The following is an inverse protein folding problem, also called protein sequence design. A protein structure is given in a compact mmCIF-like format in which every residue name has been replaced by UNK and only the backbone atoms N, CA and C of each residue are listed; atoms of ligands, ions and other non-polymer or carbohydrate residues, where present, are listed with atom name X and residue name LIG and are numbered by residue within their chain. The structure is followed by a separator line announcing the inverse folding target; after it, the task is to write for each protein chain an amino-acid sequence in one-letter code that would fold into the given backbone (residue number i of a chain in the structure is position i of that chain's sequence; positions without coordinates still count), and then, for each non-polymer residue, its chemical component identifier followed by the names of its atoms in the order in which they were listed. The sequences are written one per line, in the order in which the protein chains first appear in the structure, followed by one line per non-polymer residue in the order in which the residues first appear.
data_IF_895149067275
#
_entry.id   IF_895149067275
#
_cell.length_a   1.000
_cell.length_b   1.000
_cell.length_c   1.000
_cell.angle_alpha   90.00
_cell.angle_beta   90.00
_cell.angle_gamma   90.00
#
_symmetry.space_group_name_H-M   'P 1'
#
loop_
_entity.id
_entity.type
_entity.pdbx_description
1 polymer ?
#
# COMPACT_ATOMS: atom_id res chain seq x y z
N UNK A 1 39.44 6.92 23.78
CA UNK A 1 38.79 7.54 22.42
C UNK A 1 38.33 6.11 21.65
N UNK A 2 39.60 4.98 21.89
CA UNK A 2 39.05 3.63 20.89
C UNK A 2 38.07 3.20 21.36
N UNK A 3 37.81 3.12 22.63
CA UNK A 3 36.65 2.08 23.60
C UNK A 3 35.24 2.99 23.28
N UNK A 4 35.15 4.07 22.91
CA UNK A 4 33.96 4.25 22.24
C UNK A 4 33.63 4.17 20.87
N UNK A 5 34.98 3.94 19.96
CA UNK A 5 34.38 3.32 18.32
C UNK A 5 33.82 2.02 18.76
N UNK A 6 34.62 1.50 19.41
CA UNK A 6 34.39 -0.18 19.27
C UNK A 6 32.92 -0.45 19.36
N UNK A 7 32.37 0.31 20.72
CA UNK A 7 31.07 0.14 21.39
C UNK A 7 29.89 0.28 20.06
N UNK A 8 29.89 1.80 19.55
CA UNK A 8 29.65 2.07 18.88
C UNK A 8 29.26 1.11 17.44
N UNK A 9 30.52 0.57 17.10
CA UNK A 9 30.34 -0.23 16.01
C UNK A 9 29.73 -2.00 16.29
N UNK A 10 30.08 -2.22 17.52
CA UNK A 10 29.04 -3.07 17.75
C UNK A 10 27.71 -3.11 17.68
N UNK A 11 27.28 -2.16 18.27
CA UNK A 11 26.20 -1.72 18.36
C UNK A 11 25.55 -1.77 17.34
N UNK A 12 25.72 -0.74 16.32
CA UNK A 12 25.38 -0.81 14.74
C UNK A 12 25.43 -2.11 13.93
N UNK A 13 26.54 -3.10 14.35
CA UNK A 13 26.47 -4.49 13.78
C UNK A 13 25.55 -5.54 14.31
N UNK A 14 25.27 -5.34 15.46
CA UNK A 14 24.22 -6.37 16.18
C UNK A 14 22.87 -5.37 15.81
N UNK A 15 22.37 -4.37 15.93
CA UNK A 15 21.11 -3.83 14.73
C UNK A 15 21.15 -4.24 13.23
N UNK A 16 22.07 -3.88 12.28
CA UNK A 16 22.39 -4.42 11.34
C UNK A 16 22.20 -6.09 10.97
N UNK A 17 22.39 -6.59 11.88
CA UNK A 17 22.49 -8.08 11.91
C UNK A 17 20.74 -8.36 12.39
N UNK A 18 21.01 -7.70 13.44
CA UNK A 18 18.85 -7.76 13.90
C UNK A 18 17.81 -7.56 12.58
N UNK A 19 18.12 -6.78 11.90
CA UNK A 19 17.13 -5.78 10.61
C UNK A 19 17.77 -7.08 9.27
N UNK A 20 18.78 -7.47 9.26
CA UNK A 20 19.44 -8.59 8.05
C UNK A 20 18.46 -9.97 8.18
N UNK A 21 18.01 -10.10 10.01
CA UNK A 21 17.66 -12.04 10.69
C UNK A 21 16.43 -11.61 10.12
N UNK A 22 15.54 -10.32 10.44
CA UNK A 22 14.17 -9.94 10.53
C UNK A 22 13.64 -9.84 8.94
N UNK A 23 15.19 -9.52 8.29
CA UNK A 23 14.22 -9.75 6.64
C UNK A 23 14.56 -10.79 5.68
N UNK A 24 15.56 -11.58 6.76
CA UNK A 24 15.77 -13.15 6.22
C UNK A 24 14.78 -13.81 6.00
N UNK A 25 14.54 -13.93 7.25
CA UNK A 25 12.82 -14.96 8.14
C UNK A 25 11.44 -13.91 7.28
N UNK A 26 10.82 -14.00 6.18
CA UNK A 26 9.80 -13.38 6.24
C UNK A 26 8.50 -13.96 7.36
N UNK A 27 8.73 -12.97 8.48
CA UNK A 27 8.19 -13.42 9.96
C UNK A 27 6.51 -12.47 9.45
N UNK A 28 5.60 -13.60 9.46
CA UNK A 28 4.48 -13.29 9.04
C UNK A 28 3.90 -12.77 10.85
N UNK A 29 4.02 -11.37 11.26
CA UNK A 29 3.90 -11.15 12.05
C UNK A 29 2.05 -10.66 12.14
N UNK A 30 1.29 -11.26 13.32
CA UNK A 30 0.21 -10.85 12.97
C UNK A 30 -0.88 -9.90 14.39
N UNK A 31 -1.22 -9.46 14.39
CA UNK A 31 -1.21 -7.94 15.83
C UNK A 31 -2.86 -7.53 15.69
N UNK A 32 -3.35 -7.35 16.44
CA UNK A 32 -4.33 -6.50 16.57
C UNK A 32 -4.41 -5.30 17.37
N UNK A 33 -3.26 -5.17 18.47
CA UNK A 33 -3.15 -4.01 19.20
C UNK A 33 -2.44 -3.20 18.52
N UNK A 34 -3.07 -1.78 19.00
CA UNK A 34 -2.68 -0.62 17.98
C UNK A 34 -1.48 -0.02 18.53
N UNK A 35 -0.58 -0.14 19.11
CA UNK A 35 0.91 -0.24 19.73
C UNK A 35 1.61 -1.09 18.82
N UNK A 36 1.65 -1.94 18.49
CA UNK A 36 2.83 -2.69 17.30
C UNK A 36 1.63 -2.25 16.12
N UNK A 37 0.95 -2.25 15.57
CA UNK A 37 0.08 -1.32 14.46
C UNK A 37 1.23 -0.18 14.41
N UNK A 38 1.03 0.52 14.96
CA UNK A 38 1.46 2.26 14.98
C UNK A 38 3.28 1.89 14.98
N UNK A 39 4.26 0.86 15.93
CA UNK A 39 5.12 0.43 15.59
C UNK A 39 5.82 0.23 14.05
N UNK A 40 5.04 -0.52 13.45
CA UNK A 40 5.45 -1.37 12.17
C UNK A 40 4.91 -0.12 11.35
N UNK A 41 4.53 0.39 11.43
CA UNK A 41 3.85 1.71 10.41
C UNK A 41 3.84 2.94 10.10
N UNK A 42 4.58 3.11 11.28
CA UNK A 42 5.05 4.47 11.88
C UNK A 42 6.23 4.62 12.20
N UNK A 43 6.47 4.63 13.71
CA UNK A 43 7.70 4.92 14.13
C UNK A 43 9.36 3.78 14.49
N UNK A 44 8.86 2.23 13.54
CA UNK A 44 10.09 1.37 13.46
C UNK A 44 9.86 1.52 11.83
N UNK A 45 9.16 1.86 11.21
CA UNK A 45 8.69 1.01 9.45
C UNK A 45 9.87 0.56 8.72
N UNK A 46 11.47 1.36 8.70
CA UNK A 46 12.26 0.74 8.04
C UNK A 46 13.03 -0.48 8.94
N UNK A 47 12.35 -0.61 9.95
CA UNK A 47 12.53 -2.37 10.34
C UNK A 47 11.82 -3.45 9.86
N UNK A 48 10.47 -3.03 9.25
CA UNK A 48 9.37 -3.99 8.19
C UNK A 48 9.37 -3.59 7.16
N UNK A 49 9.61 -4.84 6.31
CA UNK A 49 9.23 -4.73 5.00
C UNK A 49 8.15 -5.78 4.17
N UNK A 50 7.63 -5.91 3.64
CA UNK A 50 6.78 -6.64 2.53
C UNK A 50 7.09 -6.92 1.20
N UNK A 51 8.70 -6.62 0.83
CA UNK A 51 8.79 -6.60 -0.18
C UNK A 51 9.46 -8.25 -0.89
N UNK A 52 9.66 -9.39 0.27
CA UNK A 52 10.37 -10.65 0.08
C UNK A 52 8.89 -11.27 -0.87
N UNK A 53 7.95 -11.40 0.32
CA UNK A 53 6.90 -11.70 0.17
C UNK A 53 5.61 -11.58 -1.05
N UNK A 54 5.54 -9.85 -0.88
CA UNK A 54 5.06 -9.48 -2.71
C UNK A 54 5.86 -9.85 -3.46
N UNK A 55 6.84 -9.15 -3.48
CA UNK A 55 7.48 -9.35 -5.01
C UNK A 55 7.55 -10.69 -5.88
N UNK A 56 7.52 -11.40 -5.06
CA UNK A 56 7.77 -12.99 -5.51
C UNK A 56 6.49 -13.48 -5.87
N UNK A 57 5.24 -12.98 -5.68
CA UNK A 57 4.15 -13.05 -5.65
C UNK A 57 3.30 -12.25 -6.97
N UNK A 58 3.64 -10.97 -6.60
CA UNK A 58 2.97 -9.88 -7.50
C UNK A 58 3.90 -9.33 -8.61
N UNK A 59 5.40 -9.59 -8.53
CA UNK A 59 6.17 -9.23 -8.90
C UNK A 59 5.74 -9.27 -10.68
N UNK A 60 5.73 -10.55 -11.18
CA UNK A 60 5.70 -10.88 -12.61
C UNK A 60 4.47 -9.91 -13.01
N UNK A 61 3.59 -9.29 -12.52
CA UNK A 61 2.62 -8.79 -13.30
C UNK A 61 3.09 -7.64 -12.98
N UNK A 62 3.23 -6.98 -11.94
CA UNK A 62 3.61 -5.08 -11.86
C UNK A 62 4.46 -4.77 -11.65
N UNK A 63 5.74 -5.47 -12.18
CA UNK A 63 7.12 -5.77 -11.78
C UNK A 63 7.85 -5.32 -10.57
N UNK A 64 8.67 -4.38 -10.64
CA UNK A 64 9.62 -3.52 -9.51
C UNK A 64 8.97 -2.47 -9.96
N UNK A 65 8.48 -1.61 -8.63
CA UNK A 65 7.67 -0.50 -8.05
C UNK A 65 7.06 -0.23 -6.91
N UNK A 66 5.95 0.95 -6.81
CA UNK A 66 5.34 1.31 -6.02
C UNK A 66 4.87 -0.04 -4.94
N UNK A 67 4.22 -0.52 -5.43
CA UNK A 67 3.11 -1.97 -4.40
C UNK A 67 4.55 -3.27 -4.38
N UNK A 68 5.81 -3.60 -5.04
CA UNK A 68 5.99 -4.31 -4.86
C UNK A 68 7.84 -4.09 -4.28
N UNK A 69 8.34 -3.01 -4.39
CA UNK A 69 8.76 -3.26 -3.38
C UNK A 69 9.14 -1.75 -2.14
N UNK A 70 10.65 -2.11 -1.49
CA UNK A 70 10.48 -1.11 -0.08
C UNK A 70 11.51 -0.21 -0.61
N UNK A 71 11.85 0.90 0.29
CA UNK A 71 12.85 1.65 0.42
C UNK A 71 13.15 2.66 -0.57
N UNK A 72 14.50 2.46 -1.46
CA UNK A 72 14.95 4.20 -2.00
C UNK A 72 14.29 3.48 -3.75
N UNK A 73 13.71 2.38 -3.92
CA UNK A 73 13.00 2.20 -4.91
C UNK A 73 11.52 2.74 -4.70
N UNK A 74 10.72 2.43 -3.54
CA UNK A 74 9.65 2.59 -3.84
C UNK A 74 9.56 4.10 -3.79
N UNK A 75 10.45 4.40 -2.60
CA UNK A 75 10.16 6.27 -2.63
C UNK A 75 10.21 7.11 -3.98
N UNK A 76 11.39 6.12 -5.37
CA UNK A 76 11.78 7.17 -6.08
C UNK A 76 10.19 6.68 -7.25
N UNK A 77 9.40 5.56 -7.27
CA UNK A 77 8.10 5.46 -7.57
C UNK A 77 7.18 5.99 -7.67
N UNK A 78 7.56 5.95 -5.81
CA UNK A 78 6.16 7.29 -5.49
C UNK A 78 6.00 8.19 -5.88
N UNK A 79 7.58 9.17 -5.74
CA UNK A 79 8.00 10.39 -6.14
C UNK A 79 7.55 10.78 -7.51
N UNK A 80 7.13 10.12 -8.50
CA UNK A 80 6.88 10.11 -9.63
C UNK A 80 5.64 9.24 -10.12
N UNK A 81 4.46 8.97 -9.19
CA UNK A 81 3.10 8.80 -8.82
C UNK A 81 2.79 9.80 -8.32
N UNK A 82 3.07 10.62 -7.50
CA UNK A 82 2.29 11.67 -6.45
C UNK A 82 1.57 12.69 -6.87
N UNK A 83 2.46 13.14 -8.53
CA UNK A 83 1.53 13.98 -9.27
C UNK A 83 -0.04 13.75 -9.46
N UNK A 84 0.16 12.63 -9.78
CA UNK A 84 -1.18 11.89 -10.67
C UNK A 84 -2.48 11.94 -9.39
N UNK A 85 -1.98 12.14 -8.37
CA UNK A 85 -2.87 12.07 -7.28
C UNK A 85 -2.96 13.80 -6.31
N UNK A 86 -2.69 14.39 -7.31
CA UNK A 86 -2.75 15.92 -7.05
C UNK A 86 -4.32 16.38 -6.96
N UNK A 87 -4.80 17.48 -6.08
CA UNK A 87 -5.88 18.07 -6.09
C UNK A 87 -6.43 18.23 -7.25
N UNK A 88 -5.51 19.07 -8.40
CA UNK A 88 -6.40 19.06 -9.30
C UNK A 88 -6.82 17.56 -10.40
N UNK A 89 -6.00 16.81 -10.34
CA UNK A 89 -5.84 15.52 -11.38
C UNK A 89 -7.34 14.89 -10.40
N UNK A 90 -8.05 14.88 -9.21
CA UNK A 90 -8.52 14.13 -8.53
C UNK A 90 -9.86 15.10 -8.16
N UNK A 91 -10.27 16.53 -8.38
CA UNK A 91 -11.40 17.47 -8.36
C UNK A 91 -12.33 17.31 -9.51
N UNK A 92 -11.68 16.90 -10.63
CA UNK A 92 -13.29 16.62 -11.65
C UNK A 92 -14.22 14.80 -11.43
N UNK A 93 -14.84 15.22 -10.55
CA UNK A 93 -15.60 14.33 -10.53
C UNK A 93 -17.28 13.89 -11.38
N UNK A 94 -17.06 14.41 -12.61
CA UNK A 94 -17.95 14.40 -13.53
C UNK A 94 -18.30 12.87 -14.01
N UNK A 95 -17.15 12.34 -14.68
CA UNK A 95 -17.19 10.87 -15.07
C UNK A 95 -17.57 10.05 -13.24
N UNK A 96 -17.53 10.45 -12.34
CA UNK A 96 -17.92 10.05 -11.27
C UNK A 96 -19.74 10.19 -10.93
N UNK A 97 -20.09 11.59 -10.89
CA UNK A 97 -21.30 11.65 -11.50
C UNK A 97 -21.99 10.91 -12.23
N UNK A 98 -21.89 10.75 -12.80
CA UNK A 98 -22.52 9.99 -14.22
C UNK A 98 -22.19 8.41 -14.05
N UNK A 99 -21.34 7.66 -13.82
CA UNK A 99 -21.34 6.70 -12.64
C UNK A 99 -21.47 6.16 -11.90
N UNK A 100 -22.18 6.81 -10.78
CA UNK A 100 -23.50 6.95 -9.65
C UNK A 100 -24.51 6.86 -10.27
N UNK A 101 -25.08 7.79 -11.39
CA UNK A 101 -26.54 8.05 -11.85
C UNK A 101 -26.69 6.78 -12.53
N UNK A 102 -25.41 6.00 -13.09
CA UNK A 102 -25.70 4.65 -13.86
C UNK A 102 -26.13 3.68 -12.71
N UNK A 103 -25.16 3.72 -11.42
CA UNK A 103 -25.14 2.52 -10.52
C UNK A 103 -26.65 2.39 -9.84
N UNK A 104 -27.22 3.62 -9.62
CA UNK A 104 -28.58 4.08 -9.10
C UNK A 104 -29.72 3.35 -10.23
N UNK A 105 -29.83 3.94 -11.45
CA UNK A 105 -30.41 3.32 -12.07
C UNK A 105 -30.86 1.98 -12.57
N UNK A 106 -29.61 1.25 -12.04
CA UNK A 106 -29.47 -0.43 -12.19
C UNK A 106 -30.07 -1.07 -10.59
N UNK A 107 -30.88 -0.41 -9.76
CA UNK A 107 -31.10 -0.66 -9.10
C UNK A 107 -32.97 -0.05 -8.65
N UNK A 108 -33.44 -1.24 -8.75
CA UNK A 108 -35.07 -0.82 -8.85
C UNK A 108 -35.75 -0.66 -7.52
N UNK A 109 -36.32 0.86 -7.69
CA UNK A 109 -37.28 1.08 -6.83
C UNK A 109 -38.49 0.77 -5.77
N UNK A 110 -38.65 -0.34 -6.45
CA UNK A 110 -39.72 -1.35 -5.90
C UNK A 110 -39.80 -1.78 -4.34
N UNK A 111 -38.64 -1.84 -3.88
CA UNK A 111 -38.45 -1.94 -2.01
C UNK A 111 -38.56 -3.48 -2.27
N UNK A 112 -38.95 -4.39 -3.18
CA UNK A 112 -39.12 -5.46 -3.00
C UNK A 112 -38.53 -6.53 -3.72
N UNK A 113 -37.33 -6.08 -4.93
CA UNK A 113 -36.61 -6.84 -5.71
C UNK A 113 -35.30 -6.85 -4.77
N UNK A 114 -34.75 -7.81 -4.42
CA UNK A 114 -33.34 -8.13 -4.12
C UNK A 114 -32.07 -8.14 -5.00
N UNK A 115 -31.40 -7.13 -5.48
CA UNK A 115 -30.29 -7.24 -5.94
C UNK A 115 -29.07 -7.28 -5.44
N UNK A 116 -28.08 -8.40 -6.00
CA UNK A 116 -26.58 -8.23 -5.63
C UNK A 116 -25.49 -6.81 -6.31
N UNK A 117 -25.43 -6.55 -5.17
CA UNK A 117 -24.80 -5.36 -5.17
C UNK A 117 -23.17 -5.23 -5.47
N UNK A 118 -22.81 -6.17 -4.98
CA UNK A 118 -21.26 -6.59 -5.45
C UNK A 118 -20.85 -6.26 -7.48
N UNK A 119 -21.65 -6.89 -8.19
CA UNK A 119 -21.41 -6.80 -9.55
C UNK A 119 -21.33 -5.12 -9.81
N UNK A 120 -22.30 -4.69 -9.24
CA UNK A 120 -23.15 -3.16 -9.69
C UNK A 120 -21.71 -2.01 -8.93
N UNK A 121 -21.15 -2.37 -7.85
CA UNK A 121 -20.30 -1.30 -6.96
C UNK A 121 -18.80 -1.67 -8.19
N UNK A 122 -18.67 -3.20 -8.41
CA UNK A 122 -17.30 -2.98 -9.08
C UNK A 122 -17.52 -2.34 -10.26
N UNK A 123 -18.71 -2.20 -10.56
CA UNK A 123 -18.74 -1.51 -12.36
C UNK A 123 -18.10 0.14 -12.17
N UNK A 124 -19.04 0.65 -10.83
CA UNK A 124 -18.84 1.66 -10.32
C UNK A 124 -17.23 2.29 -10.06
N UNK A 125 -17.02 1.05 -9.37
CA UNK A 125 -15.41 1.58 -9.06
C UNK A 125 -14.79 1.61 -9.94
N UNK A 126 -14.54 0.93 -10.88
CA UNK A 126 -14.14 1.02 -12.51
C UNK A 126 -14.11 2.09 -13.34
N UNK A 127 -14.77 2.60 -13.08
CA UNK A 127 -14.72 4.47 -13.68
C UNK A 127 -13.72 5.17 -13.00
N UNK A 128 -13.76 5.20 -11.58
CA UNK A 128 -12.41 6.06 -10.44
C UNK A 128 -11.44 5.68 -10.74
N UNK A 129 -11.08 4.24 -11.58
CA UNK A 129 -9.33 3.86 -12.23
C UNK A 129 -8.89 4.10 -13.53
N UNK A 130 -9.92 4.37 -14.32
CA UNK A 130 -9.53 4.76 -15.67
C UNK A 130 -8.86 6.03 -15.61
N UNK A 131 -9.25 7.35 -14.71
CA UNK A 131 -9.28 8.37 -14.55
C UNK A 131 -7.60 8.89 -14.07
N UNK A 132 -6.95 7.67 -13.86
CA UNK A 132 -5.40 7.49 -12.86
C UNK A 132 -4.68 7.17 -14.26
N UNK A 133 -5.22 6.52 -15.46
CA UNK A 133 -3.77 6.18 -16.45
C UNK A 133 -4.13 6.86 -17.61
#
# INVERSE_FOLDING_TARGET
MLHIILSICVGTLALLLCKRFINRYAIKASSTDTENIQVVYSTNHDDWGYEPSRLSVIGPFCGRGFITTYGETWQKARALLRPTFSKSSISDLSSYKVAVEQFLRNIPNDGRTTVDLQPLLANLASVAVQKIY
#
